data_IF_776903805057
#
_entry.id   IF_776903805057
#
_cell.length_a   1.000
_cell.length_b   1.000
_cell.length_c   1.000
_cell.angle_alpha   90.00
_cell.angle_beta   90.00
_cell.angle_gamma   90.00
#
_symmetry.space_group_name_H-M   'P 1'
#
loop_
_entity.id
_entity.type
_entity.pdbx_description
1 polymer ?
#
# COMPACT_ATOMS: atom_id res chain seq x y z
N UNK A 1 -59.61 -16.49 -19.61
CA UNK A 1 -58.20 -17.30 -20.44
C UNK A 1 -57.20 -17.17 -18.91
N UNK A 2 -56.94 -17.81 -18.13
CA UNK A 2 -55.90 -19.68 -18.20
C UNK A 2 -54.28 -19.04 -17.36
N UNK A 3 -54.44 -19.49 -16.63
CA UNK A 3 -53.10 -20.39 -15.99
C UNK A 3 -51.75 -19.79 -15.99
N UNK A 4 -50.89 -19.37 -14.88
CA UNK A 4 -50.39 -20.46 -13.82
C UNK A 4 -49.98 -19.65 -12.58
N UNK A 5 -50.39 -21.13 -11.72
CA UNK A 5 -49.67 -21.48 -10.45
C UNK A 5 -48.70 -22.31 -10.70
N UNK A 6 -47.71 -22.19 -10.21
CA UNK A 6 -47.25 -23.49 -9.48
C UNK A 6 -45.54 -22.74 -9.08
N UNK A 7 -45.02 -22.68 -8.63
CA UNK A 7 -43.45 -22.46 -8.02
C UNK A 7 -43.21 -22.04 -6.66
N UNK A 8 -44.02 -22.87 -5.65
CA UNK A 8 -43.52 -22.90 -4.53
C UNK A 8 -44.06 -24.22 -3.35
N UNK A 9 -43.21 -25.08 -4.14
CA UNK A 9 -42.31 -26.08 -2.99
C UNK A 9 -40.72 -25.93 -3.33
N UNK A 10 -39.89 -25.17 -3.42
CA UNK A 10 -38.27 -25.65 -3.38
C UNK A 10 -37.94 -24.55 -2.15
N UNK A 11 -38.06 -23.85 -1.24
CA UNK A 11 -37.70 -23.24 -0.37
C UNK A 11 -37.76 -23.81 0.97
N UNK A 12 -38.26 -25.13 1.25
CA UNK A 12 -38.15 -25.89 2.34
C UNK A 12 -36.97 -26.82 2.52
N UNK A 13 -36.26 -27.30 1.94
CA UNK A 13 -35.18 -28.07 1.82
C UNK A 13 -33.86 -27.62 2.27
N UNK A 14 -33.82 -26.72 2.38
CA UNK A 14 -32.51 -25.73 2.32
C UNK A 14 -32.07 -25.82 4.33
N UNK A 15 -32.93 -25.77 4.68
CA UNK A 15 -33.18 -26.02 6.45
C UNK A 15 -32.61 -26.90 7.13
N UNK A 16 -31.97 -28.34 6.96
CA UNK A 16 -31.40 -29.21 7.37
C UNK A 16 -30.37 -29.31 7.24
N UNK A 17 -29.23 -28.28 6.73
CA UNK A 17 -27.85 -28.72 7.38
C UNK A 17 -27.25 -28.67 8.68
N UNK A 18 -27.05 -29.85 9.12
CA UNK A 18 -26.04 -29.75 10.27
C UNK A 18 -25.03 -28.66 10.90
N UNK A 19 -25.80 -28.31 11.93
CA UNK A 19 -24.82 -27.18 12.63
C UNK A 19 -23.21 -27.81 13.03
N UNK A 20 -22.46 -27.70 11.51
CA UNK A 20 -21.54 -27.85 12.10
C UNK A 20 -20.74 -27.64 13.77
N UNK A 21 -20.10 -27.98 13.72
CA UNK A 21 -19.69 -28.22 15.58
C UNK A 21 -18.38 -27.36 15.23
N UNK A 22 -18.51 -26.42 16.51
CA UNK A 22 -17.36 -25.40 16.47
C UNK A 22 -16.84 -25.67 17.22
N UNK A 23 -15.30 -25.85 16.30
CA UNK A 23 -13.77 -26.44 16.89
C UNK A 23 -13.47 -25.35 17.55
N UNK A 24 -13.01 -26.36 19.03
CA UNK A 24 -12.74 -25.58 20.31
C UNK A 24 -11.20 -24.80 19.96
N UNK A 25 -10.65 -23.88 20.56
CA UNK A 25 -9.21 -22.87 20.02
C UNK A 25 -8.55 -24.21 20.56
N UNK A 26 -8.39 -25.11 21.66
CA UNK A 26 -7.27 -25.94 21.52
C UNK A 26 -7.37 -27.43 20.73
N UNK A 27 -8.72 -27.55 19.84
CA UNK A 27 -8.64 -28.49 18.55
C UNK A 27 -7.82 -27.87 17.81
N UNK A 28 -7.86 -26.95 17.82
CA UNK A 28 -7.06 -26.13 16.04
C UNK A 28 -5.30 -26.25 16.71
N UNK A 29 -5.40 -26.19 17.79
CA UNK A 29 -3.88 -26.38 18.20
C UNK A 29 -2.88 -27.94 18.18
N UNK A 30 -4.05 -28.97 18.31
CA UNK A 30 -3.14 -29.92 18.24
C UNK A 30 -3.82 -30.71 16.67
N UNK A 31 -4.14 -30.14 15.80
CA UNK A 31 -4.34 -30.14 14.09
C UNK A 31 -2.99 -29.34 13.87
N UNK A 32 -2.46 -28.65 14.40
CA UNK A 32 -1.54 -27.80 13.87
C UNK A 32 -0.60 -28.19 13.41
N UNK A 33 -0.09 -28.71 14.79
CA UNK A 33 0.98 -30.02 14.84
C UNK A 33 1.09 -31.35 13.70
N UNK A 34 0.25 -31.67 13.21
CA UNK A 34 0.07 -32.10 12.24
C UNK A 34 -0.07 -31.42 10.61
N UNK A 35 -0.43 -30.48 10.59
CA UNK A 35 -0.20 -29.45 9.33
C UNK A 35 1.26 -28.89 9.22
N UNK A 36 2.12 -29.07 10.08
CA UNK A 36 3.08 -28.37 9.55
C UNK A 36 4.24 -29.86 8.77
N UNK A 37 4.17 -30.60 8.79
CA UNK A 37 4.49 -32.03 8.26
C UNK A 37 3.51 -31.78 6.49
N UNK A 38 3.15 -31.35 6.42
CA UNK A 38 1.78 -30.99 4.91
C UNK A 38 3.00 -30.06 4.14
N UNK A 39 4.20 -29.13 4.63
CA UNK A 39 4.29 -28.18 3.76
C UNK A 39 5.77 -27.90 4.14
N UNK A 40 6.28 -29.04 4.87
CA UNK A 40 7.97 -28.90 4.92
C UNK A 40 9.02 -29.03 3.76
N UNK A 41 8.08 -29.64 2.90
CA UNK A 41 8.84 -29.33 1.62
C UNK A 41 9.26 -30.86 1.20
N UNK A 42 8.93 -31.47 1.63
CA UNK A 42 9.08 -33.45 1.46
C UNK A 42 8.21 -33.93 0.83
N UNK A 43 6.34 -33.80 0.67
CA UNK A 43 5.39 -33.88 -0.41
C UNK A 43 4.89 -34.39 -0.23
N UNK A 44 3.85 -33.42 0.06
CA UNK A 44 2.33 -34.37 0.31
C UNK A 44 1.39 -33.17 -0.72
N UNK A 45 1.85 -32.29 -1.15
CA UNK A 45 1.29 -30.80 -1.80
C UNK A 45 1.78 -31.22 -3.40
N UNK A 46 1.38 -31.98 -4.51
CA UNK A 46 1.69 -32.09 -5.67
C UNK A 46 0.79 -31.03 -6.42
N UNK A 47 -0.23 -30.46 -6.08
CA UNK A 47 -0.94 -29.17 -6.38
C UNK A 47 -0.29 -27.65 -6.79
N UNK A 48 -0.36 -27.02 -7.54
CA UNK A 48 -0.11 -26.11 -7.03
C UNK A 48 -0.53 -24.93 -5.84
N UNK A 49 0.68 -24.22 -5.61
CA UNK A 49 0.69 -23.57 -4.24
C UNK A 49 -0.98 -22.68 -4.21
N UNK A 50 -1.54 -22.36 -5.32
CA UNK A 50 -2.74 -21.98 -5.57
C UNK A 50 -4.21 -22.49 -4.86
N UNK A 51 -3.54 -23.72 -5.15
CA UNK A 51 -4.72 -25.15 -5.05
C UNK A 51 -4.36 -25.62 -3.48
N UNK A 52 -3.54 -24.71 -2.92
CA UNK A 52 -3.29 -25.33 -1.20
C UNK A 52 -4.07 -23.91 -0.98
N UNK A 53 -4.93 -24.73 0.03
CA UNK A 53 -6.10 -23.47 0.53
C UNK A 53 -7.06 -23.49 -0.66
N UNK A 54 -7.79 -23.66 -1.74
CA UNK A 54 -8.72 -23.53 -2.55
C UNK A 54 -10.29 -24.07 -1.89
N UNK A 55 -9.97 -25.15 -0.65
CA UNK A 55 -11.37 -25.15 -0.38
C UNK A 55 -11.23 -24.54 1.11
N UNK A 56 -12.31 -24.89 2.05
CA UNK A 56 -12.22 -24.58 3.34
C UNK A 56 -11.68 -24.89 4.24
N UNK A 57 -11.56 -26.62 4.20
CA UNK A 57 -10.37 -27.08 4.82
C UNK A 57 -8.93 -26.69 4.04
N UNK A 58 -8.50 -26.88 3.18
CA UNK A 58 -7.30 -26.42 2.60
C UNK A 58 -7.14 -25.07 3.47
N UNK A 59 -7.94 -24.23 3.45
CA UNK A 59 -7.95 -22.61 3.83
C UNK A 59 -7.78 -22.96 5.05
N UNK A 60 -8.22 -23.59 5.72
CA UNK A 60 -8.52 -23.53 7.80
C UNK A 60 -6.57 -24.03 7.92
N UNK A 61 -6.48 -25.39 7.04
CA UNK A 61 -4.95 -26.13 7.60
C UNK A 61 -3.81 -24.85 7.25
N UNK A 62 -3.81 -24.05 6.02
CA UNK A 62 -2.92 -23.34 5.88
C UNK A 62 -2.90 -21.84 6.30
N UNK A 63 -4.30 -21.54 7.21
CA UNK A 63 -3.88 -20.65 8.05
C UNK A 63 -3.62 -21.32 9.65
N UNK A 64 -3.68 -22.54 10.11
CA UNK A 64 -3.14 -23.61 11.09
C UNK A 64 -1.71 -23.19 11.33
N UNK A 65 -1.10 -23.39 10.17
CA UNK A 65 0.31 -23.41 9.35
C UNK A 65 0.31 -21.96 9.73
N UNK A 66 -0.04 -21.00 8.99
CA UNK A 66 0.63 -19.60 8.88
C UNK A 66 0.83 -19.17 10.78
N UNK A 67 -0.02 -19.44 11.75
CA UNK A 67 -0.49 -19.28 13.05
C UNK A 67 0.86 -19.77 13.39
N UNK A 68 1.67 -20.61 13.30
CA UNK A 68 2.93 -21.36 13.58
C UNK A 68 3.71 -20.39 13.32
N UNK A 69 4.19 -19.55 12.38
CA UNK A 69 5.21 -18.42 12.03
C UNK A 69 4.83 -16.91 12.52
N UNK A 70 3.65 -16.89 12.86
CA UNK A 70 2.94 -15.18 13.24
C UNK A 70 2.92 -15.43 14.55
N UNK A 71 3.33 -14.89 15.17
CA UNK A 71 3.22 -14.79 16.48
C UNK A 71 2.16 -13.45 16.41
N UNK A 72 0.97 -13.24 17.06
CA UNK A 72 -0.38 -12.16 16.87
C UNK A 72 -0.31 -12.10 18.42
N UNK A 73 -0.10 -10.51 18.99
CA UNK A 73 0.00 -9.92 20.25
C UNK A 73 -1.14 -8.74 19.86
N UNK A 74 -1.65 -8.17 21.52
CA UNK A 74 -2.63 -7.67 22.01
C UNK A 74 -3.73 -7.69 22.93
N UNK A 75 -4.53 -6.97 23.25
CA UNK A 75 -5.94 -7.53 23.64
C UNK A 75 -6.43 -8.50 23.38
N UNK A 76 -7.50 -9.29 23.69
CA UNK A 76 -8.14 -10.40 23.05
C UNK A 76 -9.21 -10.17 21.63
N UNK A 77 -9.63 -8.61 21.81
CA UNK A 77 -10.41 -8.07 20.90
C UNK A 77 -9.34 -7.76 19.15
N UNK A 78 -8.08 -7.55 19.83
CA UNK A 78 -7.15 -6.86 18.99
C UNK A 78 -7.08 -8.49 18.12
N UNK A 79 -6.36 -9.52 19.08
CA UNK A 79 -6.05 -10.70 18.35
C UNK A 79 -6.91 -11.40 17.67
N UNK A 80 -8.32 -11.08 18.39
CA UNK A 80 -8.75 -11.80 17.49
C UNK A 80 -9.26 -10.63 15.73
N UNK A 81 -9.31 -9.74 15.61
CA UNK A 81 -9.43 -8.69 14.67
C UNK A 81 -8.36 -8.82 13.26
N UNK A 82 -7.03 -9.27 14.49
CA UNK A 82 -6.00 -9.50 13.85
C UNK A 82 -6.04 -11.10 13.02
N UNK A 83 -6.36 -12.34 13.85
CA UNK A 83 -6.33 -13.27 13.00
C UNK A 83 -7.42 -13.47 12.15
N UNK A 84 -8.78 -12.66 12.37
CA UNK A 84 -9.49 -12.35 11.00
C UNK A 84 -9.21 -11.83 9.53
N UNK A 85 -8.03 -11.14 9.84
CA UNK A 85 -7.02 -10.30 8.83
C UNK A 85 -6.61 -11.70 8.24
N UNK A 86 -5.93 -12.05 9.02
CA UNK A 86 -4.93 -13.38 8.19
C UNK A 86 -5.51 -14.40 7.58
N UNK A 87 -6.79 -14.67 8.11
CA UNK A 87 -8.09 -15.02 6.99
C UNK A 87 -8.60 -14.86 6.21
N UNK A 88 -8.39 -13.43 6.22
CA UNK A 88 -9.25 -12.81 5.15
C UNK A 88 -8.19 -12.56 3.47
N UNK A 89 -6.81 -12.46 4.51
CA UNK A 89 -5.72 -12.64 3.11
C UNK A 89 -5.64 -13.90 2.74
N UNK A 90 -6.03 -14.85 3.45
CA UNK A 90 -6.42 -16.34 2.66
C UNK A 90 -7.48 -16.40 1.63
N UNK A 91 -8.51 -15.22 1.64
CA UNK A 91 -9.80 -15.39 0.43
C UNK A 91 -9.03 -15.07 -0.81
N UNK A 92 -7.50 -14.43 -1.20
CA UNK A 92 -7.35 -13.81 -2.40
C UNK A 92 -6.53 -15.35 -3.02
N UNK A 93 -6.91 -15.78 -4.12
CA UNK A 93 -5.26 -16.75 -4.67
C UNK A 93 -3.86 -16.24 -4.36
N UNK A 94 -3.59 -14.55 -4.29
CA UNK A 94 -2.19 -14.32 -4.30
C UNK A 94 -1.85 -14.08 -2.89
N UNK A 95 -2.92 -14.42 -1.59
CA UNK A 95 -2.61 -14.50 -0.84
C UNK A 95 -2.62 -15.59 -0.09
N UNK A 96 -3.07 -16.74 -0.45
CA UNK A 96 -2.49 -18.29 -0.44
C UNK A 96 -1.38 -18.78 -0.70
N UNK A 97 -1.40 -18.50 -1.89
CA UNK A 97 0.37 -18.82 -2.71
C UNK A 97 1.68 -18.46 -1.66
N UNK A 98 1.28 -16.61 -1.28
CA UNK A 98 2.43 -16.23 -0.61
C UNK A 98 1.97 -17.11 0.67
N UNK A 99 1.16 -17.50 1.58
CA UNK A 99 0.84 -18.02 2.53
C UNK A 99 1.89 -19.15 2.58
N UNK A 100 1.84 -20.50 1.61
CA UNK A 100 2.21 -21.37 1.60
C UNK A 100 3.56 -20.98 1.04
N UNK A 101 4.29 -20.04 0.61
CA UNK A 101 5.64 -19.88 0.39
C UNK A 101 6.11 -19.16 1.91
N UNK A 102 5.38 -18.38 2.97
CA UNK A 102 5.71 -18.04 3.72
C UNK A 102 6.79 -19.15 4.89
N UNK A 103 5.89 -19.93 4.65
CA UNK A 103 5.49 -21.40 5.65
C UNK A 103 7.05 -21.95 4.94
N UNK A 104 7.08 -22.76 3.75
CA UNK A 104 8.12 -22.86 3.44
C UNK A 104 9.66 -21.95 3.12
N UNK A 105 9.69 -20.84 3.01
CA UNK A 105 10.15 -20.08 3.73
C UNK A 105 11.15 -20.14 4.74
N UNK A 106 10.58 -20.60 6.07
CA UNK A 106 10.54 -20.58 7.39
C UNK A 106 10.51 -18.93 7.97
N UNK A 107 9.65 -18.41 7.20
CA UNK A 107 9.42 -16.94 7.47
C UNK A 107 9.21 -16.96 9.25
N UNK A 108 9.14 -15.74 9.17
CA UNK A 108 8.47 -15.49 10.94
C UNK A 108 7.84 -14.42 11.08
N UNK A 109 7.38 -13.74 12.11
CA UNK A 109 6.74 -12.58 12.22
C UNK A 109 5.85 -12.40 13.80
N UNK A 110 6.11 -11.17 14.29
CA UNK A 110 5.27 -10.63 15.45
C UNK A 110 4.37 -9.78 14.75
N UNK A 111 2.89 -10.03 15.10
CA UNK A 111 1.82 -8.82 14.28
C UNK A 111 0.97 -8.79 15.71
N UNK A 112 1.12 -6.99 15.54
CA UNK A 112 0.01 -6.32 16.48
C UNK A 112 -0.81 -4.82 16.14
N UNK A 113 -1.72 -4.54 16.66
CA UNK A 113 -1.93 -3.03 16.36
C UNK A 113 -0.77 -2.23 16.67
N UNK A 114 -0.93 -1.16 16.25
CA UNK A 114 -0.16 -0.03 16.65
C UNK A 114 -0.78 1.59 16.67
N UNK A 115 -0.63 2.12 17.22
CA UNK A 115 -0.86 3.90 16.73
C UNK A 115 -0.06 4.59 16.34
N UNK A 116 -0.26 4.97 15.35
CA UNK A 116 0.88 5.40 14.18
C UNK A 116 0.53 7.05 14.56
N UNK A 117 1.55 7.93 15.19
CA UNK A 117 1.60 9.17 14.92
C UNK A 117 0.93 10.03 14.25
N UNK A 118 -0.10 11.46 14.49
CA UNK A 118 -0.50 11.78 13.34
C UNK A 118 -1.97 11.14 12.75
N UNK A 119 -2.47 9.61 13.03
CA UNK A 119 -3.32 9.29 12.45
C UNK A 119 -4.15 10.14 12.64
N UNK A 120 -5.61 10.49 11.91
CA UNK A 120 -6.98 11.15 12.40
C UNK A 120 -7.54 10.61 11.77
N UNK A 121 -8.37 9.54 12.22
CA UNK A 121 -9.95 9.28 11.42
C UNK A 121 -10.85 10.25 11.43
N UNK A 122 -11.24 9.94 10.02
CA UNK A 122 -12.37 11.23 9.39
C UNK A 122 -13.58 10.95 8.43
N UNK A 123 -14.31 11.15 8.19
CA UNK A 123 -15.40 10.97 7.55
C UNK A 123 -15.57 11.85 5.73
N UNK A 124 -15.21 10.86 4.59
CA UNK A 124 -15.67 11.64 3.22
C UNK A 124 -17.24 10.55 2.61
N UNK A 125 -17.84 11.33 2.46
CA UNK A 125 -19.30 11.04 1.83
C UNK A 125 -19.85 10.02 2.80
N UNK A 126 -19.82 9.67 3.68
CA UNK A 126 -20.11 8.93 4.65
C UNK A 126 -19.62 7.62 5.03
N UNK A 127 -18.10 8.10 4.45
CA UNK A 127 -17.47 6.74 4.64
C UNK A 127 -16.51 7.08 5.79
N UNK A 128 -15.83 6.24 6.87
CA UNK A 128 -14.99 6.63 7.63
C UNK A 128 -13.61 5.92 7.21
N UNK A 129 -12.50 7.07 7.06
CA UNK A 129 -11.17 7.08 6.44
C UNK A 129 -10.18 7.19 7.65
N UNK A 130 -9.03 7.13 7.09
CA UNK A 130 -7.94 7.78 7.76
C UNK A 130 -7.06 8.74 6.55
N UNK A 131 -6.31 9.38 7.68
CA UNK A 131 -4.61 9.92 6.55
C UNK A 131 -3.56 9.97 7.82
N UNK A 132 -3.26 8.60 7.13
CA UNK A 132 -1.12 8.00 7.70
C UNK A 132 -0.96 7.21 6.84
N UNK A 133 0.10 6.07 7.47
CA UNK A 133 0.65 5.11 7.04
C UNK A 133 -0.82 3.99 7.10
N UNK A 134 -1.12 2.51 6.38
CA UNK A 134 -1.70 1.40 7.11
C UNK A 134 -0.96 0.61 7.81
N UNK A 135 0.46 0.88 7.73
CA UNK A 135 0.86 0.13 8.69
C UNK A 135 2.65 -0.07 8.12
N UNK A 136 3.20 -0.74 8.99
CA UNK A 136 4.97 -0.71 8.64
C UNK A 136 5.47 -2.26 9.23
N UNK A 137 6.55 -2.14 8.58
CA UNK A 137 7.20 -3.61 8.88
C UNK A 137 8.70 -3.31 9.66
N UNK A 138 9.14 -3.66 10.62
CA UNK A 138 10.65 -3.55 11.20
C UNK A 138 11.37 -5.08 11.00
N UNK A 139 12.17 -4.85 9.84
CA UNK A 139 12.18 -6.16 9.06
C UNK A 139 13.88 -6.57 9.63
N UNK A 140 14.20 -5.57 10.19
CA UNK A 140 15.96 -6.12 11.11
C UNK A 140 15.14 -6.71 12.91
N UNK A 141 14.33 -6.69 13.16
CA UNK A 141 14.67 -7.34 14.16
C UNK A 141 13.70 -8.97 14.39
N UNK A 142 14.26 -9.86 15.74
CA UNK A 142 14.73 -11.00 15.06
C UNK A 142 13.29 -11.36 16.80
N UNK A 143 11.72 -12.26 15.98
CA UNK A 143 11.44 -12.23 14.65
C UNK A 143 11.26 -10.80 14.03
N UNK A 144 11.26 -10.53 13.06
CA UNK A 144 10.22 -9.42 12.05
C UNK A 144 9.00 -8.67 12.94
N UNK A 145 8.84 -7.84 13.29
CA UNK A 145 8.01 -7.20 13.55
C UNK A 145 6.69 -6.69 12.28
N UNK A 146 5.57 -6.52 12.58
CA UNK A 146 4.53 -6.31 11.38
C UNK A 146 3.92 -5.05 12.58
N UNK A 147 3.76 -4.41 12.49
CA UNK A 147 2.18 -3.15 12.82
C UNK A 147 1.34 -2.56 11.86
N UNK A 148 0.02 -3.40 12.32
CA UNK A 148 -0.98 -2.32 11.32
C UNK A 148 -1.79 -0.95 12.64
N UNK A 149 -1.79 -0.15 11.89
CA UNK A 149 -2.56 1.01 12.27
C UNK A 149 -4.10 0.46 13.08
N UNK A 150 -3.52 1.12 14.16
CA UNK A 150 -4.51 0.39 14.88
C UNK A 150 -6.23 1.52 14.71
N UNK A 151 -6.22 2.95 13.71
CA UNK A 151 -7.35 3.18 12.76
C UNK A 151 -8.16 1.95 12.01
N UNK A 152 -7.55 1.32 11.43
CA UNK A 152 -8.48 0.10 10.96
C UNK A 152 -9.34 -0.28 11.46
N UNK A 153 -9.73 -0.72 13.18
CA UNK A 153 -10.37 -1.34 13.59
C UNK A 153 -11.77 -0.10 13.46
N UNK A 154 -11.38 0.99 13.50
CA UNK A 154 -12.80 2.12 13.06
C UNK A 154 -12.85 2.61 11.75
N UNK A 155 -12.17 2.49 10.68
CA UNK A 155 -12.05 2.96 9.43
C UNK A 155 -11.36 2.01 8.46
N UNK A 156 -11.59 1.91 7.26
CA UNK A 156 -11.25 1.29 6.02
C UNK A 156 -10.62 -0.02 6.32
N UNK A 157 -11.62 -1.06 7.25
CA UNK A 157 -11.52 -2.60 7.75
C UNK A 157 -11.18 -3.41 6.29
N UNK A 158 -11.90 -3.08 5.26
CA UNK A 158 -11.55 -3.45 4.22
C UNK A 158 -9.92 -3.43 3.51
N UNK A 159 -9.49 -2.45 3.49
CA UNK A 159 -8.55 -2.40 3.26
C UNK A 159 -7.57 -3.41 3.82
N UNK A 160 -7.71 -3.20 5.21
CA UNK A 160 -6.39 -4.09 6.62
C UNK A 160 -5.79 -5.23 5.68
N UNK A 161 -6.55 -6.04 5.02
CA UNK A 161 -5.99 -7.58 4.75
C UNK A 161 -5.27 -7.14 3.25
N UNK A 162 -5.23 -6.17 2.20
CA UNK A 162 -4.13 -5.58 1.42
C UNK A 162 -2.82 -5.21 2.48
N UNK A 163 -2.93 -4.64 3.24
CA UNK A 163 -1.74 -4.17 3.82
C UNK A 163 -1.02 -4.83 4.89
N UNK A 164 -2.10 -5.56 4.80
CA UNK A 164 -1.04 -6.96 5.90
C UNK A 164 -0.74 -7.81 5.27
N UNK A 165 -1.22 -7.87 4.13
CA UNK A 165 -0.17 -9.04 2.91
C UNK A 165 0.95 -7.77 2.31
N UNK A 166 1.07 -6.61 2.40
CA UNK A 166 1.85 -5.72 1.92
C UNK A 166 3.36 -5.79 3.36
N UNK A 167 2.93 -6.03 4.07
CA UNK A 167 3.98 -5.59 5.25
C UNK A 167 4.56 -7.29 5.98
N UNK A 168 3.64 -7.97 5.75
CA UNK A 168 4.09 -9.44 6.10
C UNK A 168 4.42 -10.36 4.94
N UNK A 169 4.47 -10.44 3.59
CA UNK A 169 4.37 -10.77 2.44
C UNK A 169 5.08 -10.33 1.44
N UNK A 170 4.80 -8.76 1.80
CA UNK A 170 6.06 -7.58 0.77
C UNK A 170 7.15 -7.79 1.17
N UNK A 171 7.66 -7.71 2.52
CA UNK A 171 8.38 -7.01 3.72
C UNK A 171 9.27 -8.24 4.16
N UNK A 172 8.41 -8.86 5.13
CA UNK A 172 8.93 -9.72 6.05
C UNK A 172 9.31 -10.89 5.30
N UNK A 173 8.73 -11.60 4.68
CA UNK A 173 9.24 -12.81 3.50
C UNK A 173 9.90 -12.23 3.56
N UNK A 174 10.06 -11.60 1.82
CA UNK A 174 11.34 -11.17 0.91
C UNK A 174 12.76 -10.51 1.77
N UNK A 175 12.60 -10.35 3.11
CA UNK A 175 13.85 -10.08 3.31
C UNK A 175 14.45 -11.63 3.80
N UNK A 176 13.55 -12.57 4.25
CA UNK A 176 14.16 -13.72 4.46
C UNK A 176 14.75 -14.30 3.23
N UNK A 177 13.87 -14.25 2.45
CA UNK A 177 14.43 -14.76 0.88
C UNK A 177 15.68 -14.29 0.50
N UNK A 178 15.55 -12.84 0.46
CA UNK A 178 17.06 -12.20 0.53
C UNK A 178 18.64 -12.27 1.46
N UNK A 179 18.11 -13.16 2.64
CA UNK A 179 19.11 -13.40 3.70
C UNK A 179 19.26 -14.66 2.98
N UNK A 180 18.83 -15.76 2.95
CA UNK A 180 18.92 -16.47 2.14
C UNK A 180 19.94 -16.57 0.64
N UNK A 181 20.02 -15.57 0.00
CA UNK A 181 20.96 -14.93 -0.73
C UNK A 181 22.13 -14.18 -0.43
N UNK A 182 21.82 -13.74 0.69
CA UNK A 182 23.27 -13.28 1.29
C UNK A 182 23.48 -11.67 1.24
N UNK A 183 21.92 -11.38 0.66
CA UNK A 183 22.03 -9.67 0.15
C UNK A 183 20.86 -9.14 0.44
N UNK A 184 20.44 -9.52 2.38
CA UNK A 184 19.61 -8.36 2.68
C UNK A 184 19.93 -7.56 3.16
N UNK A 185 21.13 -6.81 3.62
CA UNK A 185 21.96 -5.86 3.78
C UNK A 185 21.51 -4.77 2.65
N UNK A 186 21.84 -5.05 1.40
CA UNK A 186 21.92 -4.14 0.51
C UNK A 186 20.24 -4.30 -0.17
N UNK A 187 19.48 -4.96 0.02
CA UNK A 187 17.81 -5.16 -0.44
C UNK A 187 17.25 -4.38 0.61
N UNK A 188 17.32 -3.81 1.36
CA UNK A 188 17.12 -2.69 2.33
C UNK A 188 16.48 -1.26 1.79
N UNK A 189 17.64 -0.99 0.94
CA UNK A 189 18.20 -0.26 -0.19
C UNK A 189 17.85 -0.44 -1.71
N UNK A 190 17.32 -1.85 -1.91
CA UNK A 190 16.64 -1.71 -3.35
C UNK A 190 15.24 -1.18 -3.17
N UNK A 191 15.20 -0.34 -4.64
CA UNK A 191 13.81 0.73 -4.97
C UNK A 191 12.60 -0.34 -5.21
N UNK A 192 12.98 -1.46 -5.62
CA UNK A 192 12.04 -2.63 -5.78
C UNK A 192 11.20 -3.30 -4.59
N UNK A 193 11.78 -3.21 -3.10
CA UNK A 193 11.34 -3.36 -1.93
C UNK A 193 9.53 -3.53 -1.78
N UNK A 194 9.65 -2.01 -1.61
CA UNK A 194 8.43 -1.34 -1.48
C UNK A 194 7.54 -1.46 -2.69
N UNK A 195 7.98 -1.22 -3.79
CA UNK A 195 7.23 -1.53 -5.07
C UNK A 195 6.64 -3.10 -5.20
N UNK A 196 7.36 -4.27 -4.81
CA UNK A 196 7.14 -5.49 -4.42
C UNK A 196 5.93 -5.29 -3.51
N UNK A 197 6.31 -5.21 -2.85
CA UNK A 197 5.22 -5.09 -1.38
C UNK A 197 3.99 -4.42 -1.77
N UNK A 198 4.07 -3.26 -2.45
CA UNK A 198 2.90 -2.79 -3.05
C UNK A 198 1.96 -3.58 -4.02
N UNK A 199 2.95 -4.32 -4.97
CA UNK A 199 2.18 -5.49 -5.93
C UNK A 199 1.60 -5.75 -4.91
N UNK A 200 2.24 -7.16 -4.47
CA UNK A 200 1.36 -7.89 -3.36
C UNK A 200 0.32 -7.27 -2.90
N UNK A 201 0.52 -6.31 -1.85
CA UNK A 201 -1.12 -5.54 -1.22
C UNK A 201 -2.05 -5.04 -2.08
N UNK A 202 -1.64 -4.21 -3.00
CA UNK A 202 -3.12 -4.42 -4.09
C UNK A 202 -3.39 -5.25 -5.03
N UNK A 203 -2.51 -6.44 -4.64
CA UNK A 203 -3.15 -7.57 -6.01
C UNK A 203 -4.34 -8.31 -5.06
N UNK A 204 -4.02 -8.68 -3.61
CA UNK A 204 -4.56 -8.50 -2.43
C UNK A 204 -5.84 -8.13 -2.15
N UNK A 205 -5.69 -7.16 -2.63
CA UNK A 205 -7.17 -6.03 -1.79
C UNK A 205 -7.93 -5.91 -3.16
N UNK A 206 -7.10 -6.27 -4.29
CA UNK A 206 -8.21 -6.43 -5.46
C UNK A 206 -9.06 -7.55 -5.76
N UNK A 207 -7.98 -8.58 -5.62
CA UNK A 207 -9.11 -10.15 -5.45
C UNK A 207 -10.23 -10.37 -4.35
N UNK A 208 -10.11 -9.43 -3.75
CA UNK A 208 -10.84 -9.49 -2.41
C UNK A 208 -12.17 -8.61 -2.79
N UNK A 209 -12.28 -8.03 -4.23
CA UNK A 209 -13.43 -7.18 -4.75
C UNK A 209 -13.36 -6.16 -4.08
N UNK A 210 -12.53 -5.06 -3.75
CA UNK A 210 -12.45 -4.14 -2.89
C UNK A 210 -11.98 -3.44 -3.85
N UNK A 211 -12.49 -1.81 -3.95
CA UNK A 211 -11.95 -0.90 -4.68
C UNK A 211 -10.40 -0.60 -4.66
N UNK A 212 -9.57 -0.56 -5.70
CA UNK A 212 -8.91 0.14 -6.03
C UNK A 212 -8.28 1.71 -5.63
N UNK A 213 -8.44 2.23 -4.23
CA UNK A 213 -8.84 3.61 -3.79
C UNK A 213 -7.15 4.62 -3.75
N UNK A 214 -6.04 3.42 -3.66
CA UNK A 214 -4.74 3.72 -3.50
C UNK A 214 -4.58 4.46 -4.92
N UNK A 215 -3.87 5.92 -4.68
CA UNK A 215 -3.30 6.45 -6.11
C UNK A 215 -1.64 6.21 -6.46
N UNK A 216 -1.63 5.15 -5.19
CA UNK A 216 0.01 4.65 -5.57
C UNK A 216 0.52 3.84 -6.48
N UNK A 217 -1.00 2.87 -6.61
CA UNK A 217 -0.79 1.23 -7.40
C UNK A 217 -1.77 2.29 -8.77
N UNK A 218 -2.41 3.35 -9.30
CA UNK A 218 -2.51 3.75 -9.96
C UNK A 218 -0.82 4.43 -10.87
N UNK A 219 -0.69 5.22 -10.03
CA UNK A 219 0.62 5.30 -10.63
C UNK A 219 1.93 4.43 -11.01
N UNK A 220 1.73 3.75 -10.11
CA UNK A 220 2.81 2.37 -10.61
C UNK A 220 2.08 1.73 -11.86
N UNK A 221 1.43 1.43 -12.08
CA UNK A 221 0.38 0.74 -13.16
C UNK A 221 0.30 1.44 -14.20
N UNK A 222 0.43 2.81 -14.54
CA UNK A 222 0.68 3.59 -15.55
C UNK A 222 1.90 4.08 -15.93
N UNK A 223 2.98 4.14 -15.08
CA UNK A 223 4.49 4.42 -15.43
C UNK A 223 5.09 4.06 -14.16
N UNK A 224 6.04 3.16 -13.47
CA UNK A 224 6.47 2.28 -12.75
C UNK A 224 7.95 3.39 -12.39
N UNK A 225 8.60 3.93 -13.61
CA UNK A 225 9.77 4.86 -13.41
C UNK A 225 9.08 6.01 -12.88
N UNK A 226 7.57 6.96 -13.23
CA UNK A 226 7.25 8.17 -12.44
C UNK A 226 6.83 7.42 -10.70
N UNK A 227 6.33 6.39 -10.67
CA UNK A 227 6.05 5.99 -9.29
C UNK A 227 7.06 5.95 -8.56
N UNK A 228 8.38 5.66 -9.03
CA UNK A 228 9.63 5.38 -8.00
C UNK A 228 10.29 6.42 -7.75
N UNK A 229 10.22 7.45 -9.21
CA UNK A 229 10.45 8.57 -8.92
C UNK A 229 9.42 9.85 -7.27
N UNK A 230 8.50 9.65 -7.78
CA UNK A 230 7.64 10.14 -6.91
C UNK A 230 7.76 9.76 -5.25
N UNK A 231 7.89 8.51 -5.13
CA UNK A 231 8.09 7.93 -3.69
C UNK A 231 9.48 8.44 -3.35
N UNK A 232 10.67 8.88 -4.11
CA UNK A 232 11.90 9.23 -3.75
C UNK A 232 11.98 10.86 -3.10
N UNK A 233 10.48 11.30 -3.59
CA UNK A 233 10.43 12.79 -2.77
C UNK A 233 9.36 12.40 -1.71
N UNK A 234 8.85 11.26 -1.48
CA UNK A 234 7.90 10.90 -0.09
C UNK A 234 8.72 10.96 1.04
N UNK A 235 9.44 9.88 1.25
CA UNK A 235 10.16 10.18 2.59
C UNK A 235 11.32 9.91 2.10
N UNK A 236 12.33 10.38 3.48
CA UNK A 236 13.61 9.77 3.57
C UNK A 236 13.96 8.65 3.64
N UNK A 237 13.91 7.75 4.16
CA UNK A 237 14.00 6.04 3.66
C UNK A 237 13.92 5.78 1.95
N UNK A 238 12.81 6.06 1.23
CA UNK A 238 12.71 5.86 0.28
C UNK A 238 13.89 6.83 -0.80
N UNK A 239 13.71 8.42 -0.31
CA UNK A 239 15.15 8.46 -1.49
C UNK A 239 16.67 7.86 -1.27
N UNK A 240 16.87 7.10 0.04
CA UNK A 240 17.91 6.62 -0.24
C UNK A 240 17.96 4.97 -0.49
N UNK A 241 16.74 4.66 -1.11
CA UNK A 241 16.78 3.36 -2.33
C UNK A 241 17.12 3.73 -3.59
N UNK A 242 17.68 2.86 -4.47
CA UNK A 242 18.29 2.52 -5.77
C UNK A 242 17.73 1.39 -6.34
N UNK A 243 18.13 2.19 -7.93
CA UNK A 243 17.78 1.02 -8.61
C UNK A 243 19.47 -0.24 -8.37
N UNK A 244 18.86 -1.54 -9.18
CA UNK A 244 19.99 -1.88 -9.30
C UNK A 244 21.54 -1.68 -10.30
N UNK A 245 21.38 -0.62 -11.21
CA UNK A 245 21.87 -0.04 -11.76
C UNK A 245 22.47 1.37 -10.50
N UNK A 246 21.97 1.65 -10.10
CA UNK A 246 22.13 2.86 -8.90
C UNK A 246 23.11 1.99 -7.96
N UNK A 247 22.54 1.15 -7.53
CA UNK A 247 23.53 0.24 -6.37
C UNK A 247 25.00 0.19 -6.97
N UNK A 248 25.56 -0.03 -8.19
CA UNK A 248 26.75 0.37 -8.41
C UNK A 248 27.47 1.48 -8.43
N UNK A 249 27.17 2.90 -8.47
CA UNK A 249 27.57 4.18 -7.99
C UNK A 249 25.98 4.63 -7.83
N UNK A 250 26.17 4.31 -6.40
CA UNK A 250 25.07 5.59 -5.66
C UNK A 250 25.29 6.65 -5.23
N UNK A 251 26.34 7.51 -5.36
CA UNK A 251 26.88 8.52 -4.83
C UNK A 251 26.42 9.57 -6.12
N UNK A 252 26.50 9.84 -7.42
CA UNK A 252 25.68 10.21 -8.38
C UNK A 252 23.96 10.36 -8.33
N UNK A 253 23.80 9.06 -7.57
CA UNK A 253 22.00 9.16 -7.75
C UNK A 253 21.42 10.04 -6.25
N UNK A 254 22.28 9.53 -5.00
CA UNK A 254 22.04 10.57 -3.56
C UNK A 254 22.24 11.74 -4.33
N UNK A 255 23.30 12.52 -4.74
CA UNK A 255 23.49 14.22 -5.40
C UNK A 255 22.21 14.43 -6.54
N UNK A 256 21.94 13.79 -7.47
CA UNK A 256 21.41 14.14 -8.14
C UNK A 256 19.68 14.04 -7.24
N UNK A 257 19.13 13.31 -6.07
CA UNK A 257 18.18 13.38 -5.29
C UNK A 257 18.48 14.73 -4.57
N UNK A 258 19.48 15.00 -4.25
CA UNK A 258 19.52 16.50 -2.65
C UNK A 258 19.06 17.52 -3.79
N UNK A 259 20.11 17.53 -4.82
CA UNK A 259 19.25 18.63 -6.07
C UNK A 259 17.84 18.97 -6.18
N UNK A 260 17.54 17.84 -6.42
CA UNK A 260 15.92 17.82 -6.73
C UNK A 260 15.13 18.36 -5.43
N UNK A 261 15.73 17.81 -4.37
CA UNK A 261 15.01 18.19 -3.06
C UNK A 261 15.23 19.41 -2.69
N UNK A 262 16.46 19.87 -2.98
CA UNK A 262 16.72 21.52 -2.73
C UNK A 262 15.94 22.41 -3.68
N UNK A 263 15.41 21.38 -4.98
CA UNK A 263 15.11 22.66 -5.85
C UNK A 263 13.58 22.78 -5.64
N UNK A 264 12.84 21.12 -5.00
CA UNK A 264 11.33 21.23 -4.53
C UNK A 264 11.04 22.11 -3.20
N UNK A 265 12.21 22.16 -2.41
CA UNK A 265 12.20 23.21 -1.52
C UNK A 265 11.83 24.58 -1.54
N UNK A 266 12.83 25.14 -2.74
CA UNK A 266 12.39 26.11 -2.75
C UNK A 266 11.37 26.37 -3.45
N UNK A 267 10.70 25.92 -4.15
CA UNK A 267 9.34 25.74 -4.94
C UNK A 267 7.96 26.15 -4.34
N UNK A 268 8.36 25.75 -2.93
CA UNK A 268 7.00 24.87 -2.04
C UNK A 268 6.39 26.61 -2.14
N UNK A 269 7.34 27.89 -1.44
CA UNK A 269 6.21 29.40 -1.10
C UNK A 269 5.87 29.99 -2.57
N UNK A 270 6.51 29.33 -3.75
CA UNK A 270 5.37 29.82 -5.32
C UNK A 270 4.39 28.83 -5.39
N UNK A 271 4.58 27.71 -4.81
CA UNK A 271 3.50 26.50 -4.83
C UNK A 271 2.42 27.18 -4.05
N UNK A 272 2.75 27.43 -2.64
CA UNK A 272 1.67 28.01 -1.79
C UNK A 272 1.12 29.12 -1.65
N UNK A 273 1.28 30.20 -2.65
CA UNK A 273 1.07 31.35 -2.99
C UNK A 273 0.31 31.30 -4.48
N UNK A 274 0.53 30.03 -5.25
CA UNK A 274 -0.52 30.02 -6.83
C UNK A 274 -1.70 29.42 -6.13
N UNK A 275 -1.25 28.62 -4.54
CA UNK A 275 -2.33 28.18 -4.69
C UNK A 275 -3.48 29.30 -3.49
N UNK A 276 -2.83 30.19 -3.27
CA UNK A 276 -3.46 31.25 -2.21
C UNK A 276 -3.84 32.43 -3.43
N UNK A 277 -3.58 32.49 -4.71
CA UNK A 277 -4.14 33.04 -5.80
C UNK A 277 -5.29 32.06 -6.01
N UNK A 278 -5.28 30.83 -6.76
CA UNK A 278 -6.83 30.04 -6.64
C UNK A 278 -7.54 30.66 -5.43
N UNK A 279 -7.77 30.37 -4.35
CA UNK A 279 -8.58 30.85 -3.74
C UNK A 279 -9.30 32.70 -3.86
N UNK A 280 -8.67 33.69 -4.00
CA UNK A 280 -8.75 34.87 -4.51
C UNK A 280 -9.52 34.74 -5.99
N UNK A 281 -9.02 34.20 -6.55
CA UNK A 281 -9.94 33.65 -7.95
C UNK A 281 -11.18 32.91 -7.84
N UNK A 282 -11.26 32.09 -6.69
CA UNK A 282 -12.44 31.91 -6.34
C UNK A 282 -13.54 33.04 -5.71
N UNK A 283 -12.59 33.45 -4.50
CA UNK A 283 -13.43 35.01 -4.11
C UNK A 283 -13.93 35.39 -5.16
N UNK A 284 -13.59 35.85 -6.01
CA UNK A 284 -13.86 36.68 -7.54
C UNK A 284 -14.92 36.37 -7.81
N UNK A 285 -14.65 35.40 -8.57
CA UNK A 285 -16.01 34.68 -9.36
C UNK A 285 -17.36 34.85 -8.14
N UNK A 286 -17.33 34.19 -7.22
CA UNK A 286 -18.09 34.68 -6.14
C UNK A 286 -18.93 36.18 -6.20
N UNK A 287 -18.01 37.12 -5.67
CA UNK A 287 -18.76 38.07 -5.27
C UNK A 287 -18.70 38.99 -6.34
N UNK A 288 -18.12 39.29 -7.40
CA UNK A 288 -18.06 40.04 -8.44
C UNK A 288 -19.01 38.90 -9.70
N UNK A 289 -19.07 38.03 -9.97
CA UNK A 289 -19.81 37.12 -10.72
C UNK A 289 -21.22 36.62 -10.17
N UNK A 290 -21.39 37.09 -8.83
CA UNK A 290 -22.47 35.90 -8.14
C UNK A 290 -22.46 34.61 -8.68
N UNK A 291 -21.50 33.93 -8.53
CA UNK A 291 -21.65 32.25 -8.66
C UNK A 291 -22.23 32.01 -7.00
N UNK A 292 -22.72 30.51 -7.30
CA UNK A 292 -23.03 29.84 -6.07
C UNK A 292 -21.30 29.78 -4.92
N UNK A 293 -21.24 30.27 -3.97
CA UNK A 293 -20.26 29.80 -2.78
C UNK A 293 -19.72 27.97 -3.01
N UNK A 294 -21.22 27.65 -2.74
CA UNK A 294 -21.31 26.05 -2.85
C UNK A 294 -20.92 25.02 -3.66
N UNK A 295 -21.07 26.02 -4.88
CA UNK A 295 -20.32 25.36 -6.05
C UNK A 295 -18.60 24.88 -6.31
N UNK A 296 -17.64 25.67 -4.97
CA UNK A 296 -16.57 25.90 -5.33
C UNK A 296 -16.03 24.87 -3.78
N UNK A 297 -16.82 24.59 -3.06
CA UNK A 297 -16.42 24.01 -1.63
C UNK A 297 -15.46 22.86 -1.64
N UNK A 298 -16.01 22.15 -2.57
CA UNK A 298 -14.43 20.88 -2.86
C UNK A 298 -13.38 21.56 -3.39
N UNK A 299 -13.66 21.96 -4.17
CA UNK A 299 -12.26 23.31 -4.91
C UNK A 299 -11.55 23.88 -3.52
N UNK A 300 -12.29 24.66 -2.66
CA UNK A 300 -11.60 25.44 -1.73
C UNK A 300 -10.87 24.12 -0.52
N UNK A 301 -11.70 23.01 -0.05
CA UNK A 301 -11.57 22.39 0.50
C UNK A 301 -9.99 22.01 -0.08
N UNK A 302 -9.95 21.60 -1.03
CA UNK A 302 -8.47 20.97 -2.00
C UNK A 302 -7.48 21.82 -1.70
N UNK A 303 -7.82 23.02 -2.02
CA UNK A 303 -6.86 24.24 -2.44
C UNK A 303 -6.06 24.87 -0.68
N UNK A 304 -7.03 24.79 0.25
CA UNK A 304 -6.66 24.98 1.61
C UNK A 304 -5.63 23.43 1.98
N UNK A 305 -6.18 22.24 1.77
CA UNK A 305 -5.41 21.43 2.26
C UNK A 305 -3.79 21.57 1.94
N UNK A 306 -4.28 21.98 0.25
CA UNK A 306 -2.30 21.87 -0.11
C UNK A 306 -2.04 23.30 0.35
N UNK A 307 -2.50 24.44 0.75
CA UNK A 307 -1.73 24.94 1.40
C UNK A 307 -0.99 24.83 2.79
N UNK A 308 -2.35 24.68 3.57
CA UNK A 308 -2.12 23.85 5.31
C UNK A 308 -0.62 22.75 4.78
N UNK A 309 -0.28 21.71 3.87
CA UNK A 309 0.20 20.94 3.67
C UNK A 309 1.72 21.35 3.62
N UNK A 310 1.84 22.38 3.24
CA UNK A 310 3.26 23.36 2.81
C UNK A 310 4.40 23.18 3.90
N UNK A 311 3.66 23.74 5.03
CA UNK A 311 4.92 23.37 5.99
C UNK A 311 5.27 21.39 6.60
N UNK A 312 4.42 20.65 6.51
CA UNK A 312 4.49 19.47 6.31
C UNK A 312 5.51 18.94 5.21
N UNK A 313 5.22 19.43 4.03
CA UNK A 313 5.98 19.40 2.75
C UNK A 313 7.55 19.15 2.98
N UNK A 314 7.65 21.27 3.68
CA UNK A 314 9.17 21.17 4.06
C UNK A 314 9.83 20.60 5.25
N UNK A 315 9.04 20.49 6.11
CA UNK A 315 10.03 19.25 6.97
C UNK A 315 10.64 18.14 6.82
N UNK A 316 8.91 17.09 5.70
CA UNK A 316 9.80 16.16 4.93
C UNK A 316 10.99 16.05 3.91
N UNK A 317 10.73 17.54 3.16
CA UNK A 317 12.24 17.83 2.31
C UNK A 317 13.62 17.42 2.90
N UNK A 318 13.20 18.72 4.05
CA UNK A 318 14.32 18.79 5.04
C UNK A 318 15.24 17.34 5.79
N UNK A 319 14.14 16.38 5.60
CA UNK A 319 14.51 15.31 6.94
C UNK A 319 15.36 14.32 5.38
N UNK A 320 14.59 14.96 4.11
CA UNK A 320 14.84 13.75 3.19
C UNK A 320 16.09 14.36 2.47
N UNK A 321 16.67 15.92 2.73
CA UNK A 321 18.17 16.62 2.60
C UNK A 321 19.14 15.77 3.19
N UNK A 322 18.57 16.02 4.70
CA UNK A 322 19.44 15.56 5.83
C UNK A 322 20.13 14.41 6.08
N UNK A 323 18.92 13.34 5.10
CA UNK A 323 19.19 11.42 4.95
C UNK A 323 20.13 11.17 3.83
N UNK A 324 19.95 11.96 2.55
CA UNK A 324 20.90 12.47 1.50
C UNK A 324 22.36 12.40 1.79
N UNK A 325 22.41 13.37 2.40
CA UNK A 325 23.74 14.12 3.45
C UNK A 325 24.32 13.63 3.77
N UNK A 326 23.92 12.29 5.18
CA UNK A 326 24.66 11.55 5.88
C UNK A 326 24.99 10.41 4.80
N UNK A 327 23.96 10.13 3.65
CA UNK A 327 24.52 8.83 2.77
C UNK A 327 25.34 9.57 1.83
N UNK A 328 25.53 10.45 1.07
CA UNK A 328 26.67 11.24 0.75
C UNK A 328 27.37 10.97 1.48
N UNK A 329 28.07 11.63 2.69
CA UNK A 329 29.18 11.33 3.60
C UNK A 329 29.54 10.08 4.05
N UNK A 330 28.65 9.26 4.03
CA UNK A 330 28.69 7.37 3.86
C UNK A 330 29.64 7.38 2.67
N UNK A 331 29.60 7.85 1.68
CA UNK A 331 30.18 6.99 0.36
C UNK A 331 31.38 7.91 0.68
N UNK A 332 32.13 8.61 1.30
CA UNK A 332 33.37 9.55 1.35
C UNK A 332 34.30 9.13 1.81
N UNK A 333 34.15 7.90 2.33
CA UNK A 333 35.68 7.14 3.39
C UNK A 333 35.37 5.89 3.28
N UNK A 334 36.63 5.34 3.85
CA UNK A 334 37.11 3.64 3.36
C UNK A 334 36.11 2.90 3.58
N UNK A 335 35.20 3.11 4.58
CA UNK A 335 34.02 2.00 4.89
C UNK A 335 32.69 2.33 4.23
N UNK A 336 33.04 3.43 3.43
CA UNK A 336 31.94 3.83 2.64
C UNK A 336 32.71 2.95 0.93
N UNK A 337 33.73 3.23 0.80
CA UNK A 337 34.09 2.23 -0.22
C UNK A 337 33.99 0.81 -0.45
N UNK A 338 33.84 0.05 0.91
CA UNK A 338 33.48 -0.56 1.21
C UNK A 338 31.97 -1.51 0.87
N UNK A 339 31.56 -0.36 1.76
CA UNK A 339 29.73 -0.33 1.28
C UNK A 339 29.58 -0.25 -0.26
N UNK A 340 29.99 0.66 -0.73
CA UNK A 340 30.03 0.65 -2.27
C UNK A 340 30.26 -0.91 -3.07
N UNK A 341 31.08 -1.24 -3.05
CA UNK A 341 31.71 -2.56 -3.62
C UNK A 341 30.90 -3.48 -3.21
N UNK A 342 30.33 -3.46 -1.94
CA UNK A 342 29.32 -4.65 -1.15
C UNK A 342 27.93 -4.30 -1.86
N UNK A 343 27.37 -3.20 -2.14
CA UNK A 343 26.39 -2.71 -3.04
C UNK A 343 26.75 -3.25 -4.67
N UNK A 344 27.48 -2.82 -5.28
CA UNK A 344 27.96 -3.26 -6.42
C UNK A 344 28.06 -5.04 -7.00
N UNK A 345 28.59 -5.33 -6.02
CA UNK A 345 28.33 -6.74 -6.29
C UNK A 345 26.82 -7.42 -6.19
N UNK A 346 26.25 -7.18 -4.75
CA UNK A 346 25.27 -7.47 -4.46
C UNK A 346 24.11 -7.15 -5.76
N UNK A 347 24.23 -5.80 -6.38
CA UNK A 347 23.19 -6.05 -7.77
C UNK A 347 23.46 -6.52 -8.90
N UNK A 348 24.78 -7.70 -8.71
CA UNK A 348 24.55 -8.76 -9.54
C UNK A 348 24.00 -10.43 -9.22
N UNK A 349 23.93 -10.07 -8.51
CA UNK A 349 23.09 -11.35 -7.21
C UNK A 349 21.48 -11.49 -8.57
N UNK A 350 21.88 -12.56 -8.64
CA UNK A 350 20.61 -13.26 -9.09
C UNK A 350 19.26 -12.88 -8.04
N UNK A 351 19.12 -12.71 -6.89
CA UNK A 351 17.87 -12.36 -6.61
C UNK A 351 17.27 -11.64 -6.76
N UNK A 352 18.41 -10.43 -7.74
CA UNK A 352 17.42 -8.92 -7.83
C UNK A 352 17.00 -9.19 -9.20
N UNK A 353 16.97 -9.95 -10.34
CA UNK A 353 16.67 -10.27 -11.76
C UNK A 353 15.34 -11.10 -11.37
N UNK A 354 15.89 -12.40 -10.03
CA UNK A 354 14.29 -12.93 -10.08
C UNK A 354 13.32 -12.21 -9.58
N UNK A 355 13.32 -11.43 -8.42
CA UNK A 355 12.78 -10.39 -7.91
C UNK A 355 12.06 -9.56 -9.23
N UNK A 356 12.49 -9.09 -9.84
CA UNK A 356 12.09 -8.23 -11.37
C UNK A 356 10.78 -9.30 -11.71
N UNK A 357 11.68 -10.37 -11.98
CA UNK A 357 10.58 -11.35 -13.05
C UNK A 357 9.18 -11.61 -12.27
N UNK A 358 9.44 -11.60 -10.67
CA UNK A 358 8.21 -12.18 -9.80
C UNK A 358 7.39 -10.84 -9.53
N UNK A 359 7.87 -9.88 -9.52
CA UNK A 359 7.26 -8.69 -10.25
C UNK A 359 6.50 -7.91 -11.63
N UNK A 360 6.85 -8.46 -12.72
CA UNK A 360 6.38 -8.69 -13.72
C UNK A 360 5.22 -9.48 -13.81
N UNK A 361 5.22 -10.41 -13.35
CA UNK A 361 4.29 -11.61 -12.97
C UNK A 361 2.70 -10.96 -12.31
N UNK A 362 3.78 -10.05 -11.60
CA UNK A 362 2.53 -9.72 -10.50
C UNK A 362 1.89 -8.37 -11.24
N UNK A 363 2.70 -7.77 -11.56
CA UNK A 363 2.08 -6.68 -12.37
C UNK A 363 1.15 -6.51 -13.04
N UNK A 364 1.48 -7.79 -13.89
CA UNK A 364 0.23 -8.79 -14.92
C UNK A 364 -1.01 -9.22 -14.82
N UNK A 365 -0.89 -9.75 -13.25
CA UNK A 365 -2.17 -10.26 -12.68
C UNK A 365 -3.12 -8.96 -12.00
N UNK A 366 -2.49 -7.63 -11.89
CA UNK A 366 -2.76 -6.50 -11.06
C UNK A 366 -3.64 -5.94 -12.65
N UNK A 367 -2.90 -5.75 -13.54
CA UNK A 367 -3.13 -5.20 -14.63
C UNK A 367 -4.26 -5.79 -15.29
N UNK A 368 -4.54 -7.29 -14.78
CA UNK A 368 -6.14 -8.34 -15.48
C UNK A 368 -7.14 -7.82 -14.24
N UNK A 369 -6.66 -7.42 -13.42
CA UNK A 369 -7.88 -7.31 -12.07
C UNK A 369 -8.23 -5.73 -12.36
N UNK A 370 -7.26 -5.04 -12.45
CA UNK A 370 -7.90 -3.18 -13.03
C UNK A 370 -8.46 -2.96 -14.52
N UNK A 371 -8.53 -4.09 -15.60
CA UNK A 371 -9.00 -4.14 -16.63
C UNK A 371 -10.73 -3.71 -16.63
N UNK A 372 -10.35 -2.30 -17.45
CA UNK A 372 -12.02 -1.59 -17.40
C UNK A 372 -12.65 -0.92 -16.51
N UNK A 373 -11.09 -0.68 -15.19
CA UNK A 373 -11.36 0.58 -13.96
C UNK A 373 -10.10 1.45 -14.90
N UNK A 374 -10.96 2.94 -13.90
CA UNK A 374 -10.53 4.11 -14.22
C UNK A 374 -9.59 4.68 -12.36
N UNK A 375 -8.98 5.31 -12.33
CA UNK A 375 -8.99 6.00 -10.85
C UNK A 375 -10.34 6.80 -10.68
N UNK A 376 -10.71 7.63 -11.68
CA UNK A 376 -11.89 8.16 -11.45
C UNK A 376 -13.06 7.09 -10.77
N UNK A 377 -13.59 6.25 -11.74
CA UNK A 377 -14.45 5.16 -10.81
C UNK A 377 -13.86 4.52 -9.88
N UNK A 378 -13.29 4.36 -9.41
CA UNK A 378 -12.85 3.97 -8.05
C UNK A 378 -12.87 4.88 -6.22
N UNK A 379 -12.99 6.13 -7.06
CA UNK A 379 -12.91 7.38 -6.18
C UNK A 379 -14.29 7.26 -5.63
N UNK A 380 -14.23 7.87 -4.45
CA UNK A 380 -15.82 8.28 -3.77
C UNK A 380 -16.63 9.07 -5.12
N UNK A 381 -17.80 9.48 -5.45
CA UNK A 381 -18.54 10.58 -6.27
C UNK A 381 -18.07 11.81 -5.90
N UNK A 382 -17.65 12.78 -6.48
CA UNK A 382 -18.15 14.06 -6.27
C UNK A 382 -19.16 14.16 -5.84
N UNK A 383 -19.30 15.71 -4.73
CA UNK A 383 -20.50 16.23 -4.26
C UNK A 383 -21.23 16.92 -5.36
N UNK A 384 -22.92 16.75 -5.60
CA UNK A 384 -23.19 17.01 -6.76
C UNK A 384 -23.37 18.88 -6.78
N UNK A 385 -23.29 19.06 -7.81
CA UNK A 385 -23.20 21.01 -8.24
C UNK A 385 -21.99 21.31 -8.22
N UNK A 386 -21.06 20.51 -7.64
CA UNK A 386 -19.13 21.20 -7.79
C UNK A 386 -18.55 21.58 -9.08
N UNK A 387 -18.20 22.85 -9.18
CA UNK A 387 -17.24 23.10 -10.09
C UNK A 387 -15.94 22.16 -10.52
N UNK A 388 -15.61 21.55 -11.44
CA UNK A 388 -13.98 21.04 -11.74
C UNK A 388 -12.79 22.13 -11.53
N UNK A 389 -11.46 21.55 -11.81
CA UNK A 389 -10.53 22.02 -12.21
C UNK A 389 -10.37 22.80 -13.18
N UNK A 390 -10.81 22.20 -14.72
CA UNK A 390 -10.80 22.66 -15.54
C UNK A 390 -12.00 23.47 -15.97
N UNK A 391 -13.42 23.54 -15.43
CA UNK A 391 -14.18 24.36 -15.36
C UNK A 391 -14.10 25.94 -14.78
N UNK A 392 -13.06 25.87 -13.40
CA UNK A 392 -12.55 26.73 -12.62
C UNK A 392 -11.59 27.71 -13.32
N UNK A 393 -10.72 27.26 -14.55
CA UNK A 393 -9.65 27.50 -15.12
C UNK A 393 -10.60 28.01 -16.62
N UNK A 394 -11.25 27.58 -17.40
CA UNK A 394 -12.18 28.13 -18.24
C UNK A 394 -12.92 29.54 -17.62
N UNK A 395 -13.86 29.50 -16.52
CA UNK A 395 -14.35 30.47 -15.53
C UNK A 395 -13.28 31.69 -15.99
N UNK A 396 -12.05 31.31 -15.20
CA UNK A 396 -11.05 32.14 -15.12
C UNK A 396 -10.63 32.66 -16.48
N UNK A 397 -10.40 32.45 -17.05
CA UNK A 397 -9.88 32.47 -18.31
C UNK A 397 -11.29 33.25 -19.39
N UNK A 398 -12.36 33.55 -18.83
CA UNK A 398 -13.41 33.94 -19.70
C UNK A 398 -13.38 35.62 -19.21
N UNK A 399 -13.32 35.15 -17.17
CA UNK A 399 -13.00 36.62 -16.48
C UNK A 399 -11.72 37.31 -17.65
N UNK A 400 -10.57 36.76 -17.26
CA UNK A 400 -9.51 37.48 -17.62
C UNK A 400 -9.75 38.75 -19.12
N UNK A 401 -10.44 37.85 -20.16
CA UNK A 401 -10.88 38.22 -21.49
C UNK A 401 -12.14 39.20 -21.19
N UNK A 402 -12.93 39.58 -19.82
CA UNK A 402 -13.59 39.81 -19.49
C UNK A 402 -12.88 41.83 -19.50
N UNK A 403 -13.92 42.71 -19.52
CA UNK A 403 -14.18 44.27 -18.81
C UNK A 403 -13.88 44.33 -17.24
N UNK A 404 -14.18 42.59 -16.53
CA UNK A 404 -14.24 43.29 -15.35
C UNK A 404 -12.88 42.90 -14.74
N UNK A 405 -11.93 42.42 -15.58
CA UNK A 405 -10.35 42.04 -15.43
C UNK A 405 -9.85 42.22 -14.04
N UNK A 406 -9.82 41.47 -13.04
CA UNK A 406 -9.22 41.10 -11.95
C UNK A 406 -7.60 40.46 -12.64
N UNK A 407 -7.12 41.33 -11.96
CA UNK A 407 -5.23 41.15 -12.49
C UNK A 407 -4.12 40.52 -11.16
N UNK A 408 -4.53 39.00 -11.00
CA UNK A 408 -3.24 38.52 -10.08
C UNK A 408 -2.15 38.91 -9.74
#
# INVERSE_FOLDING_TARGET
>A
MRNFRAWAPLLALLLALPAGRALTAGELESESAGSAELFDGTGRYAGTAAQAGASAEGKAQLLAALKTKVAVTGTPEQTAALNSLLARVLDSPTGRELAVQFVREDARASLSFEDIPGTQVFEINGRKTFNASGGHAHTTYDPPTVHLNSAYQQAKQEDAPGTLAHELFGHVMERRRAERHGVQDSYIYHQNEEANAGLIGWTVHAELGNRIDNGWAWIYMANPADYHRRLKSNMAYYAGTLSTEEMQDPLPAYQTRLRSAEGLLLRLPVKKEQNENWLKIIDHLVEAHKRAAEAFRTLREKINAAIAGVASDELRLKDIQTYLKKLIARCAGEAGTAWQRQLERDSENAYFAEQRRVMEEREKVLAGLMLGRTWDTEQPPERPGQVTWPQLEEMWKQDQDSSCGWRV
#
